data_IF_400066705095
#
_entry.id   IF_400066705095
#
_cell.length_a   1.000
_cell.length_b   1.000
_cell.length_c   1.000
_cell.angle_alpha   90.00
_cell.angle_beta   90.00
_cell.angle_gamma   90.00
#
_symmetry.space_group_name_H-M   'P 1'
#
loop_
_entity.id
_entity.type
_entity.pdbx_description
1 polymer ?
#
# COMPACT_ATOMS: atom_id res chain seq x y z
N UNK A 1 -50.28 -18.64 -6.65
CA UNK A 1 -49.66 -17.99 -7.84
C UNK A 1 -48.84 -16.31 -7.82
N UNK A 2 -50.01 -15.37 -7.33
CA UNK A 2 -49.21 -14.04 -6.99
C UNK A 2 -48.24 -14.22 -5.44
N UNK A 3 -48.07 -14.88 -5.07
CA UNK A 3 -47.72 -14.90 -3.90
C UNK A 3 -46.19 -15.28 -4.20
N UNK A 4 -46.13 -16.28 -5.11
CA UNK A 4 -44.53 -16.12 -5.31
C UNK A 4 -43.94 -15.07 -6.74
N UNK A 5 -44.82 -14.92 -7.23
CA UNK A 5 -44.07 -13.27 -8.37
C UNK A 5 -43.85 -12.49 -7.33
N UNK A 6 -44.29 -12.19 -6.10
CA UNK A 6 -44.22 -10.99 -5.51
C UNK A 6 -42.67 -11.27 -4.81
N UNK A 7 -42.17 -12.72 -4.44
CA UNK A 7 -41.11 -13.06 -3.84
C UNK A 7 -40.05 -12.82 -5.05
N UNK A 8 -40.34 -13.03 -5.92
CA UNK A 8 -39.17 -13.03 -7.06
C UNK A 8 -38.82 -11.67 -7.41
N UNK A 9 -39.74 -10.55 -7.46
CA UNK A 9 -39.70 -9.04 -7.97
C UNK A 9 -38.93 -8.67 -6.68
N UNK A 10 -39.79 -9.16 -5.11
CA UNK A 10 -38.16 -8.73 -4.28
C UNK A 10 -37.25 -9.06 -4.35
N UNK A 11 -36.40 -10.25 -4.35
CA UNK A 11 -35.51 -10.62 -4.62
C UNK A 11 -34.43 -9.71 -5.84
N UNK A 12 -34.94 -9.91 -6.89
CA UNK A 12 -34.77 -9.06 -7.82
C UNK A 12 -34.52 -7.52 -7.74
N UNK A 13 -35.01 -6.94 -6.66
CA UNK A 13 -35.21 -5.59 -6.34
C UNK A 13 -33.82 -5.61 -5.41
N UNK A 14 -33.56 -6.75 -4.08
CA UNK A 14 -32.63 -6.81 -3.43
C UNK A 14 -31.17 -7.42 -4.58
N UNK A 15 -31.32 -7.89 -5.06
CA UNK A 15 -30.01 -7.77 -6.22
C UNK A 15 -29.77 -6.83 -6.96
N UNK A 16 -30.59 -6.48 -7.14
CA UNK A 16 -29.97 -4.79 -8.18
C UNK A 16 -30.12 -3.51 -6.77
N UNK A 17 -30.58 -3.81 -5.73
CA UNK A 17 -29.78 -2.99 -4.62
C UNK A 17 -28.28 -3.18 -4.40
N UNK A 18 -28.24 -4.33 -4.22
CA UNK A 18 -27.07 -4.75 -3.69
C UNK A 18 -25.89 -4.75 -4.82
N UNK A 19 -26.32 -4.81 -6.09
CA UNK A 19 -25.20 -4.51 -7.12
C UNK A 19 -24.71 -3.01 -7.30
N UNK A 20 -26.23 -2.02 -7.04
CA UNK A 20 -25.61 -0.89 -6.94
C UNK A 20 -24.70 -0.07 -5.62
N UNK A 21 -24.79 -1.11 -4.77
CA UNK A 21 -23.80 -0.02 -3.20
C UNK A 21 -22.28 -1.22 -3.92
N UNK A 22 -22.00 -1.77 -5.16
CA UNK A 22 -20.90 -2.52 -5.70
C UNK A 22 -20.37 -2.13 -7.01
N UNK A 23 -20.80 -0.78 -7.37
CA UNK A 23 -20.23 -0.18 -8.52
C UNK A 23 -18.37 0.34 -8.17
N UNK A 24 -17.61 -0.43 -8.10
CA UNK A 24 -16.44 0.05 -8.20
C UNK A 24 -15.52 -1.10 -8.29
N UNK A 25 -15.16 -1.97 -9.63
CA UNK A 25 -13.80 -2.20 -9.85
C UNK A 25 -13.73 -3.98 -8.53
N UNK A 26 -13.31 -5.03 -9.31
CA UNK A 26 -12.85 -6.09 -8.01
C UNK A 26 -11.44 -5.81 -6.92
N UNK A 27 -12.03 -4.85 -6.00
CA UNK A 27 -11.40 -4.68 -4.83
C UNK A 27 -11.10 -6.24 -4.28
N UNK A 28 -9.93 -6.15 -4.48
CA UNK A 28 -9.35 -7.25 -3.39
C UNK A 28 -9.32 -6.70 -2.57
N UNK A 29 -9.43 -7.19 -1.73
CA UNK A 29 -9.50 -6.79 -0.05
C UNK A 29 -8.26 -6.24 0.33
N UNK A 30 -8.29 -4.81 0.78
CA UNK A 30 -7.08 -3.91 1.16
C UNK A 30 -6.53 -5.11 1.99
N UNK A 31 -5.05 -5.30 1.57
CA UNK A 31 -4.40 -6.86 1.74
C UNK A 31 -3.64 -6.53 3.01
N UNK A 32 -3.23 -4.85 2.87
CA UNK A 32 -3.38 -4.47 4.29
C UNK A 32 -3.56 -2.94 4.15
N UNK A 33 -4.34 -2.04 4.72
CA UNK A 33 -5.03 -0.66 4.88
C UNK A 33 -4.15 0.16 4.11
N UNK A 34 -3.51 0.27 3.01
CA UNK A 34 -3.54 1.38 1.78
C UNK A 34 -3.04 2.40 2.97
N UNK A 35 -1.95 2.14 3.19
CA UNK A 35 -1.09 3.39 4.57
C UNK A 35 -0.50 4.33 3.62
N UNK A 36 -0.40 4.64 1.90
CA UNK A 36 0.42 5.15 1.30
C UNK A 36 -0.84 6.05 1.12
N UNK A 37 -0.53 7.46 0.65
CA UNK A 37 -1.50 8.58 -0.26
C UNK A 37 -1.49 7.79 -1.60
N UNK A 38 -2.65 8.68 -1.86
CA UNK A 38 -2.55 8.15 -3.16
C UNK A 38 -2.15 8.92 -4.64
N UNK A 39 -1.47 9.60 -4.24
CA UNK A 39 -0.28 10.11 -4.99
C UNK A 39 1.36 9.35 -4.90
N UNK A 40 1.12 8.48 -3.69
CA UNK A 40 2.47 7.40 -3.40
C UNK A 40 2.05 6.51 -4.61
N UNK A 41 0.96 5.91 -4.31
CA UNK A 41 0.15 4.37 -5.12
C UNK A 41 0.21 4.75 -6.72
N UNK A 42 -0.11 5.93 -6.95
CA UNK A 42 0.36 6.53 -8.42
C UNK A 42 1.38 6.73 -9.10
N UNK A 43 2.54 6.94 -8.20
CA UNK A 43 3.30 7.62 -9.08
C UNK A 43 4.19 6.19 -9.12
N UNK A 44 4.32 6.67 -10.84
CA UNK A 44 4.68 5.47 -11.75
C UNK A 44 6.56 4.93 -11.24
N UNK A 45 6.95 3.75 -11.39
CA UNK A 45 8.42 3.51 -11.84
C UNK A 45 8.99 3.68 -12.75
N UNK A 46 10.18 4.69 -13.08
CA UNK A 46 10.84 4.75 -14.29
C UNK A 46 10.97 3.32 -15.09
N UNK A 47 10.94 3.22 -15.81
CA UNK A 47 10.88 1.92 -17.02
C UNK A 47 12.80 1.65 -16.90
N UNK A 48 13.48 2.22 -16.83
CA UNK A 48 14.94 2.46 -16.37
C UNK A 48 15.15 3.16 -14.68
N UNK A 49 14.81 2.76 -14.13
CA UNK A 49 14.89 2.98 -12.73
C UNK A 49 15.83 2.41 -12.03
N UNK A 50 16.82 2.31 -11.48
CA UNK A 50 18.06 1.13 -11.18
C UNK A 50 17.56 0.44 -9.91
N UNK A 51 18.21 -0.70 -10.61
CA UNK A 51 17.83 -1.54 -9.02
C UNK A 51 18.35 -1.26 -7.90
N UNK A 52 17.37 -0.94 -6.64
CA UNK A 52 17.90 -0.69 -5.27
C UNK A 52 18.75 -1.97 -4.71
N UNK A 53 19.90 -1.76 -4.60
CA UNK A 53 20.81 -2.55 -3.68
C UNK A 53 21.24 -2.36 -2.27
N UNK A 54 20.02 -2.67 -1.45
CA UNK A 54 20.30 -2.07 -0.22
C UNK A 54 20.62 -3.62 0.82
N UNK A 55 20.71 -3.85 1.54
CA UNK A 55 20.33 -5.04 2.43
C UNK A 55 19.30 -5.37 2.88
N UNK A 56 18.43 -6.49 3.01
CA UNK A 56 16.91 -6.12 3.24
C UNK A 56 17.03 -6.39 4.65
N UNK A 57 15.98 -5.16 5.64
CA UNK A 57 16.01 -5.04 6.73
C UNK A 57 15.03 -6.08 7.73
N UNK A 58 15.72 -6.98 8.10
CA UNK A 58 14.66 -8.09 9.16
C UNK A 58 14.27 -7.49 10.26
N UNK A 59 14.78 -6.65 10.82
CA UNK A 59 14.45 -6.07 12.61
C UNK A 59 15.32 -6.29 13.47
N UNK A 60 16.62 -6.67 12.66
CA UNK A 60 18.09 -6.74 13.88
C UNK A 60 18.73 -5.86 13.16
N UNK A 61 18.60 -5.33 12.17
CA UNK A 61 19.84 -3.77 12.11
C UNK A 61 19.39 -2.88 12.58
N UNK A 62 20.20 -1.67 12.81
CA UNK A 62 19.63 -0.65 13.41
C UNK A 62 18.70 0.23 12.12
N UNK A 63 17.74 0.68 12.79
CA UNK A 63 17.25 1.06 11.70
C UNK A 63 17.05 2.55 11.33
N UNK A 64 18.06 3.37 11.83
CA UNK A 64 18.62 4.61 11.06
C UNK A 64 19.14 4.20 10.18
N UNK A 65 20.83 3.18 10.13
CA UNK A 65 21.61 2.93 9.61
C UNK A 65 20.97 2.81 8.14
N UNK A 66 19.36 1.43 8.04
CA UNK A 66 18.86 1.10 6.73
C UNK A 66 18.08 2.38 6.19
N UNK A 67 17.37 3.36 6.83
CA UNK A 67 17.33 4.50 6.12
C UNK A 67 17.77 5.36 5.31
N UNK A 68 19.27 5.34 6.05
CA UNK A 68 20.12 5.92 5.54
C UNK A 68 20.88 5.49 4.12
N UNK A 69 21.11 4.06 4.48
CA UNK A 69 21.39 3.06 3.27
C UNK A 69 20.32 3.59 1.81
N UNK A 70 19.26 3.07 2.30
CA UNK A 70 17.99 3.32 1.41
C UNK A 70 17.98 4.68 0.95
N UNK A 71 18.54 5.73 1.53
CA UNK A 71 18.04 7.04 0.52
C UNK A 71 19.27 7.52 -0.13
N UNK A 72 20.38 7.03 0.33
CA UNK A 72 21.77 6.87 -0.43
C UNK A 72 21.50 6.23 -1.41
N UNK A 73 20.63 5.41 -1.63
CA UNK A 73 20.60 4.24 -3.18
C UNK A 73 19.63 5.01 -3.67
N UNK A 74 18.40 5.35 -3.03
CA UNK A 74 17.37 6.52 -3.95
C UNK A 74 17.89 7.70 -4.42
N UNK A 75 19.14 8.40 -4.12
CA UNK A 75 19.76 9.37 -4.70
C UNK A 75 20.28 9.07 -6.00
N UNK A 76 21.37 8.28 -5.58
CA UNK A 76 22.49 7.60 -6.80
C UNK A 76 21.22 6.66 -8.11
N UNK A 77 20.12 6.53 -7.62
CA UNK A 77 19.03 5.89 -8.62
C UNK A 77 18.00 6.79 -9.34
N UNK A 78 18.34 8.21 -8.44
CA UNK A 78 17.48 8.97 -9.44
C UNK A 78 16.24 9.33 -8.54
N UNK A 79 16.13 8.81 -7.72
CA UNK A 79 14.39 8.64 -6.92
C UNK A 79 14.01 10.07 -6.48
N UNK A 80 12.68 10.23 -5.99
CA UNK A 80 12.36 11.29 -5.77
C UNK A 80 11.73 11.09 -4.44
N UNK A 81 11.24 12.07 -3.46
CA UNK A 81 10.07 11.61 -1.95
C UNK A 81 9.27 10.09 -2.37
N UNK A 82 8.44 10.56 -3.61
CA UNK A 82 7.25 9.72 -3.48
C UNK A 82 7.79 8.24 -4.21
N UNK A 83 8.91 7.96 -4.83
CA UNK A 83 9.73 7.07 -5.00
C UNK A 83 10.13 5.88 -4.34
N UNK A 84 10.59 7.22 -3.11
CA UNK A 84 11.26 6.54 -1.96
C UNK A 84 10.18 5.93 -1.21
N UNK A 85 9.21 6.44 -0.99
CA UNK A 85 7.84 5.60 -0.31
C UNK A 85 7.48 4.63 -0.61
N UNK A 86 6.98 4.50 -2.46
CA UNK A 86 6.51 3.51 -2.87
C UNK A 86 7.32 1.78 -2.82
N UNK A 87 8.85 2.39 -2.88
CA UNK A 87 10.36 1.35 -3.31
C UNK A 87 10.88 0.62 -1.62
N UNK A 88 10.48 1.78 -0.55
CA UNK A 88 10.69 0.87 0.52
C UNK A 88 10.48 -0.40 1.71
N UNK A 89 8.83 -0.35 0.91
CA UNK A 89 7.99 -1.70 1.63
C UNK A 89 9.10 -3.02 1.12
N UNK A 90 9.97 -2.64 0.16
CA UNK A 90 10.05 -3.83 -1.20
C UNK A 90 11.47 -4.23 0.08
N UNK A 91 12.61 -3.39 0.69
CA UNK A 91 13.85 -3.40 1.08
C UNK A 91 13.05 -4.03 2.26
N UNK A 92 12.16 -4.71 3.00
CA UNK A 92 12.17 -5.13 4.37
C UNK A 92 11.28 -6.84 4.34
N UNK A 93 11.96 -7.37 4.80
CA UNK A 93 11.86 -8.85 5.27
C UNK A 93 11.45 -9.58 6.20
N UNK A 94 10.89 -10.99 6.35
CA UNK A 94 10.75 -11.67 7.76
C UNK A 94 9.88 -11.12 8.32
N UNK A 95 10.01 -10.72 9.60
CA UNK A 95 9.36 -10.48 11.06
C UNK A 95 9.03 -8.70 11.16
N UNK A 96 9.84 -8.25 10.33
CA UNK A 96 9.65 -6.47 10.17
C UNK A 96 8.67 -6.54 8.94
N UNK A 97 8.40 -7.04 8.36
CA UNK A 97 7.18 -6.77 7.53
C UNK A 97 5.82 -6.70 8.20
N UNK A 98 5.92 -7.07 9.59
CA UNK A 98 4.54 -6.92 10.46
C UNK A 98 4.54 -5.36 10.57
N UNK A 99 5.46 -4.46 10.34
CA UNK A 99 5.37 -3.06 10.67
C UNK A 99 4.31 -2.29 9.40
N UNK A 100 3.91 -2.85 8.27
CA UNK A 100 3.12 -2.42 7.67
C UNK A 100 1.89 -2.50 8.11
N UNK A 101 1.73 -3.32 8.75
CA UNK A 101 -0.03 -4.06 9.31
C UNK A 101 -0.07 -2.53 10.57
N UNK A 102 0.89 -2.36 10.83
CA UNK A 102 0.71 -1.15 12.16
C UNK A 102 0.31 0.43 11.91
N UNK A 103 0.28 0.41 10.43
CA UNK A 103 0.13 1.46 9.61
C UNK A 103 -1.31 2.09 9.12
N UNK A 104 -1.98 3.49 9.39
CA UNK A 104 -2.96 3.47 9.73
C UNK A 104 -3.28 3.89 7.93
N UNK A 105 -4.74 3.66 7.39
CA UNK A 105 -4.65 4.29 6.22
C UNK A 105 -4.73 6.02 5.65
N UNK A 106 -3.72 5.63 4.67
CA UNK A 106 -3.50 6.98 3.75
C UNK A 106 -2.59 8.23 4.76
N UNK A 107 -2.06 7.34 6.00
CA UNK A 107 -1.23 8.48 6.54
C UNK A 107 -0.33 9.00 6.31
N UNK A 108 0.88 8.17 5.19
CA UNK A 108 2.31 8.38 4.88
C UNK A 108 2.02 9.38 3.94
N UNK A 109 2.10 10.14 3.78
CA UNK A 109 2.14 11.58 2.68
C UNK A 109 3.34 12.02 1.73
N UNK A 110 4.83 11.32 2.69
CA UNK A 110 6.16 11.76 2.22
C UNK A 110 7.12 10.97 3.04
N UNK A 111 8.31 10.73 2.47
CA UNK A 111 9.36 9.68 2.99
C UNK A 111 9.09 9.99 4.34
N UNK A 112 9.26 11.65 5.09
CA UNK A 112 9.55 12.01 6.36
C UNK A 112 8.05 11.39 7.07
N UNK A 113 7.17 10.96 6.86
CA UNK A 113 6.03 10.47 8.01
C UNK A 113 6.54 8.76 8.37
N UNK A 114 6.57 8.56 6.44
CA UNK A 114 7.38 6.77 6.36
C UNK A 114 8.42 6.51 7.44
N UNK A 115 9.63 7.37 7.30
CA UNK A 115 10.53 7.10 8.40
C UNK A 115 10.08 7.47 9.97
N UNK A 116 9.34 8.22 10.28
CA UNK A 116 9.16 8.36 11.42
C UNK A 116 8.07 7.12 11.92
N UNK A 117 7.78 6.73 11.14
CA UNK A 117 7.05 5.42 11.30
C UNK A 117 7.48 4.09 11.69
N UNK A 118 8.29 4.22 10.88
CA UNK A 118 9.53 2.90 10.52
C UNK A 118 10.78 2.98 12.11
N UNK A 119 11.24 3.95 12.83
CA UNK A 119 12.06 3.64 13.81
C UNK A 119 11.34 4.32 14.97
N UNK A 120 9.81 4.26 15.46
CA UNK A 120 8.56 3.98 16.33
C UNK A 120 8.62 2.76 16.95
#
# INVERSE_FOLDING_TARGET
MRRAQQREEELRRQLEAAKTTRGGEPSTPPFWGQPFSKEIDETPVPPNFRELVVEPFDGTQDPHAHLQAFQTQMYISGGNDKLSCKLFPGTIRGVAMQWRATLLARTIKNFNDLASTFVS
#
